data_IF_172092814911
#
_entry.id   IF_172092814911
#
_cell.length_a   1.000
_cell.length_b   1.000
_cell.length_c   1.000
_cell.angle_alpha   90.00
_cell.angle_beta   90.00
_cell.angle_gamma   90.00
#
_symmetry.space_group_name_H-M   'P 1'
#
loop_
_entity.id
_entity.type
_entity.pdbx_description
1 polymer ?
#
# COMPACT_ATOMS: atom_id res chain seq x y z
N UNK A 1 6.36 47.64 49.46
CA UNK A 1 7.26 46.72 48.57
C UNK A 1 6.21 45.59 48.18
N UNK A 2 5.14 45.44 48.02
CA UNK A 2 3.52 45.01 48.37
C UNK A 2 2.69 45.26 46.95
N UNK A 3 2.83 46.01 45.71
CA UNK A 3 2.26 46.44 45.07
C UNK A 3 2.32 45.18 43.49
N UNK A 4 3.63 44.38 43.64
CA UNK A 4 3.43 43.75 42.19
C UNK A 4 3.10 42.66 42.16
N UNK A 5 2.65 41.71 42.96
CA UNK A 5 1.90 40.42 43.36
C UNK A 5 0.89 40.22 42.96
N UNK A 6 -0.35 41.54 42.49
CA UNK A 6 -1.94 41.65 42.16
C UNK A 6 -1.95 41.20 40.85
N UNK A 7 -0.50 42.15 40.20
CA UNK A 7 -0.78 42.48 38.47
C UNK A 7 -0.86 40.95 37.85
N UNK A 8 -0.15 39.80 38.47
CA UNK A 8 0.11 38.75 37.53
C UNK A 8 -0.97 37.48 37.53
N UNK A 9 -2.34 37.80 38.81
CA UNK A 9 -3.59 37.26 38.64
C UNK A 9 -4.53 37.44 37.58
N UNK A 10 -4.33 38.69 37.09
CA UNK A 10 -5.80 39.30 36.12
C UNK A 10 -5.41 39.16 35.06
N UNK A 11 -4.23 38.70 34.85
CA UNK A 11 -3.41 38.59 33.05
C UNK A 11 -3.63 37.15 32.74
N UNK A 12 -3.94 36.07 33.69
CA UNK A 12 -4.52 34.66 33.46
C UNK A 12 -6.02 34.49 33.13
N UNK A 13 -6.60 35.07 33.87
CA UNK A 13 -7.81 35.16 33.69
C UNK A 13 -8.35 35.38 32.24
N UNK A 14 -7.93 36.50 31.52
CA UNK A 14 -8.47 37.05 30.26
C UNK A 14 -7.70 35.98 29.11
N UNK A 15 -6.70 35.30 29.08
CA UNK A 15 -6.34 34.60 28.37
C UNK A 15 -7.46 33.28 28.25
N UNK A 16 -8.22 32.63 29.15
CA UNK A 16 -8.76 31.38 29.22
C UNK A 16 -10.40 31.22 28.83
N UNK A 17 -10.59 32.90 28.47
CA UNK A 17 -11.91 33.12 28.16
C UNK A 17 -12.36 33.45 26.88
N UNK A 18 -11.14 32.82 26.26
CA UNK A 18 -11.33 33.42 24.52
C UNK A 18 -10.71 32.36 23.56
N UNK A 19 -10.64 30.97 24.60
CA UNK A 19 -10.99 29.89 23.97
C UNK A 19 -12.52 29.21 23.81
N UNK A 20 -13.54 28.90 24.15
CA UNK A 20 -14.65 28.64 24.66
C UNK A 20 -15.15 28.94 23.21
N UNK A 21 -15.23 29.25 22.32
CA UNK A 21 -16.51 29.36 21.12
C UNK A 21 -16.43 29.44 19.81
N UNK A 22 -15.31 27.84 19.56
CA UNK A 22 -14.95 27.33 18.73
C UNK A 22 -15.81 26.08 18.05
N UNK A 23 -17.03 25.24 19.35
CA UNK A 23 -17.58 24.32 19.11
C UNK A 23 -19.53 24.40 18.94
N UNK A 24 -19.40 25.11 17.67
CA UNK A 24 -20.89 24.72 16.76
C UNK A 24 -20.72 25.26 15.51
N UNK A 25 -20.77 23.76 14.75
CA UNK A 25 -20.78 23.68 13.65
C UNK A 25 -20.36 22.41 12.99
N UNK A 26 -21.05 21.29 12.87
CA UNK A 26 -22.78 21.17 12.84
C UNK A 26 -22.55 19.72 11.71
N UNK A 27 -23.34 18.57 12.43
CA UNK A 27 -23.66 17.54 11.70
C UNK A 27 -24.57 17.34 10.87
N UNK A 28 -24.79 17.53 9.65
CA UNK A 28 -25.66 17.98 8.70
C UNK A 28 -25.62 16.72 7.56
N UNK A 29 -24.79 15.71 7.81
CA UNK A 29 -24.36 14.88 6.33
C UNK A 29 -25.11 13.37 6.82
N UNK A 30 -26.32 12.85 7.38
CA UNK A 30 -26.67 11.79 7.41
C UNK A 30 -28.15 11.17 7.23
N UNK A 31 -28.72 12.42 6.08
CA UNK A 31 -29.95 12.26 5.66
C UNK A 31 -30.39 12.04 4.42
N UNK A 32 -29.65 10.56 3.38
CA UNK A 32 -29.94 10.48 2.55
C UNK A 32 -29.72 9.46 2.07
N UNK A 33 -30.05 7.79 3.53
CA UNK A 33 -29.65 6.47 2.92
C UNK A 33 -31.68 6.25 3.00
N UNK A 34 -32.39 6.67 2.40
CA UNK A 34 -33.22 6.45 2.04
C UNK A 34 -33.49 4.78 0.13
N UNK A 35 -33.81 3.60 0.47
CA UNK A 35 -34.21 3.03 -0.12
C UNK A 35 -33.53 2.42 -1.40
N UNK A 36 -32.26 1.83 -0.99
CA UNK A 36 -31.10 0.33 -1.76
C UNK A 36 -32.21 -0.77 -2.26
N UNK A 37 -33.38 -1.11 -1.78
CA UNK A 37 -34.31 -1.93 -2.20
C UNK A 37 -35.52 -1.53 -2.21
N UNK A 38 -35.84 -2.38 -3.61
CA UNK A 38 -37.16 -2.20 -4.11
C UNK A 38 -38.35 -1.70 -3.37
N UNK A 39 -39.14 -0.91 -4.20
CA UNK A 39 -40.90 -0.64 -4.36
C UNK A 39 -40.69 -0.46 -6.16
N UNK A 40 -41.41 -1.50 -6.81
CA UNK A 40 -42.29 -1.76 -7.60
C UNK A 40 -42.97 -0.66 -8.11
N UNK A 41 -42.82 0.13 -9.32
CA UNK A 41 -43.95 -0.65 -10.22
C UNK A 41 -43.70 0.27 -11.67
N UNK A 42 -43.94 -0.88 -12.31
CA UNK A 42 -44.31 -1.29 -13.82
C UNK A 42 -42.72 -1.23 -15.09
N UNK A 43 -43.54 -2.21 -15.43
CA UNK A 43 -42.13 -2.63 -16.82
C UNK A 43 -42.28 -1.80 -18.19
N UNK A 44 -41.58 -1.75 -19.07
CA UNK A 44 -41.55 -3.12 -19.59
C UNK A 44 -39.48 -3.83 -20.41
N UNK A 45 -40.37 -5.43 -20.49
CA UNK A 45 -39.34 -6.08 -20.97
C UNK A 45 -38.15 -5.61 -22.15
N UNK A 46 -36.83 -5.84 -21.49
CA UNK A 46 -35.70 -6.35 -22.18
C UNK A 46 -34.90 -7.54 -21.85
N UNK A 47 -34.95 -8.48 -22.83
CA UNK A 47 -34.65 -9.93 -23.05
C UNK A 47 -32.78 -9.72 -22.77
N UNK A 48 -32.48 -10.86 -21.88
CA UNK A 48 -30.84 -10.98 -21.81
C UNK A 48 -30.55 -11.38 -22.95
N UNK A 49 -29.46 -10.51 -23.84
CA UNK A 49 -28.96 -10.88 -24.79
C UNK A 49 -27.55 -11.48 -24.06
N UNK A 50 -27.23 -12.58 -24.39
CA UNK A 50 -26.30 -13.62 -23.65
C UNK A 50 -24.99 -13.03 -24.61
N UNK A 51 -24.03 -12.44 -23.78
CA UNK A 51 -22.81 -12.30 -24.50
C UNK A 51 -21.83 -13.06 -24.95
N UNK A 52 -22.35 -14.08 -25.56
CA UNK A 52 -21.81 -14.93 -26.31
C UNK A 52 -20.76 -14.71 -27.76
N UNK A 53 -19.25 -14.64 -27.13
CA UNK A 53 -18.38 -14.54 -28.05
C UNK A 53 -18.85 -15.26 -29.68
N UNK A 54 -18.60 -14.20 -30.60
CA UNK A 54 -19.12 -15.30 -31.84
C UNK A 54 -18.38 -16.08 -32.20
N UNK A 55 -19.11 -17.21 -32.81
CA UNK A 55 -18.54 -18.83 -32.97
C UNK A 55 -16.98 -18.38 -33.70
N UNK A 56 -16.65 -17.40 -34.77
CA UNK A 56 -15.89 -17.45 -35.36
C UNK A 56 -14.79 -17.39 -34.99
N UNK A 57 -14.56 -16.27 -33.48
CA UNK A 57 -13.26 -16.03 -32.78
C UNK A 57 -12.71 -16.85 -31.65
N UNK A 58 -13.72 -17.86 -31.55
CA UNK A 58 -13.62 -19.18 -30.53
C UNK A 58 -12.78 -20.32 -31.42
N UNK A 59 -13.12 -20.22 -32.95
CA UNK A 59 -12.39 -21.09 -33.94
C UNK A 59 -11.11 -21.18 -33.84
N UNK A 60 -11.14 -19.24 -34.23
CA UNK A 60 -9.69 -19.37 -33.92
C UNK A 60 -8.95 -19.49 -32.86
N UNK A 61 -9.41 -19.17 -31.42
CA UNK A 61 -8.51 -19.83 -30.44
C UNK A 61 -8.48 -20.67 -30.01
N UNK A 62 -8.89 -21.84 -30.68
CA UNK A 62 -8.84 -22.81 -30.67
C UNK A 62 -7.83 -23.40 -31.73
N UNK A 63 -7.81 -22.66 -33.06
CA UNK A 63 -6.85 -23.38 -33.62
C UNK A 63 -5.34 -22.77 -33.25
N UNK A 64 -5.40 -21.50 -32.31
CA UNK A 64 -4.42 -21.43 -32.19
C UNK A 64 -3.75 -21.56 -30.68
N UNK A 65 -4.53 -22.62 -29.80
CA UNK A 65 -4.13 -23.37 -28.86
C UNK A 65 -3.68 -24.89 -29.51
N UNK A 66 -4.25 -25.14 -30.39
CA UNK A 66 -3.90 -26.85 -31.24
C UNK A 66 -2.57 -26.47 -31.99
N UNK A 67 -1.91 -25.03 -32.60
CA UNK A 67 -0.95 -25.34 -32.99
C UNK A 67 0.15 -24.58 -31.76
N UNK A 68 0.25 -24.27 -30.82
CA UNK A 68 0.61 -23.66 -29.48
C UNK A 68 1.34 -25.21 -29.15
N UNK A 69 -0.01 -26.38 -28.78
CA UNK A 69 0.57 -27.55 -28.12
C UNK A 69 1.02 -28.94 -29.08
N UNK A 70 0.78 -28.26 -30.63
CA UNK A 70 1.96 -29.06 -31.28
C UNK A 70 3.23 -28.62 -31.44
N UNK A 71 3.35 -26.89 -31.00
CA UNK A 71 4.86 -26.46 -31.01
C UNK A 71 5.54 -27.08 -29.85
N UNK A 72 4.78 -27.21 -28.24
CA UNK A 72 5.53 -27.55 -27.55
C UNK A 72 5.77 -29.46 -27.33
N UNK A 73 4.65 -30.08 -28.04
CA UNK A 73 5.47 -31.58 -28.16
C UNK A 73 6.24 -31.38 -29.23
N UNK A 74 6.58 -30.98 -30.29
CA UNK A 74 7.81 -30.80 -31.12
C UNK A 74 9.21 -30.32 -30.71
N UNK A 75 9.15 -29.63 -29.31
CA UNK A 75 10.23 -29.38 -29.02
C UNK A 75 10.01 -29.90 -27.74
N UNK A 76 9.26 -31.11 -27.08
CA UNK A 76 9.81 -31.85 -26.13
C UNK A 76 10.69 -33.43 -26.81
N UNK A 77 9.83 -33.58 -28.24
CA UNK A 77 10.53 -34.33 -28.84
C UNK A 77 12.24 -34.18 -29.41
N UNK A 78 11.98 -33.03 -29.25
CA UNK A 78 13.64 -32.60 -29.90
C UNK A 78 14.81 -32.40 -29.03
N UNK A 79 14.50 -32.75 -27.67
CA UNK A 79 15.39 -32.45 -26.34
C UNK A 79 15.61 -33.69 -26.16
N UNK A 80 15.12 -35.31 -26.39
CA UNK A 80 15.30 -36.71 -26.06
C UNK A 80 16.67 -36.78 -26.81
N UNK A 81 17.10 -36.34 -28.14
CA UNK A 81 17.66 -37.27 -28.86
C UNK A 81 19.49 -36.23 -28.66
N UNK A 82 19.29 -35.05 -27.63
CA UNK A 82 20.87 -34.37 -27.31
C UNK A 82 21.11 -34.87 -26.19
N UNK A 83 20.60 -35.31 -25.15
CA UNK A 83 21.01 -35.59 -23.85
C UNK A 83 21.48 -36.69 -23.58
N UNK A 84 21.79 -37.41 -24.23
CA UNK A 84 22.38 -38.93 -23.94
C UNK A 84 24.24 -39.23 -24.86
N UNK A 85 24.91 -38.12 -24.54
CA UNK A 85 26.48 -37.77 -24.66
C UNK A 85 26.90 -36.94 -23.95
N UNK A 86 27.66 -37.01 -22.93
CA UNK A 86 28.61 -35.80 -21.98
C UNK A 86 28.11 -35.46 -20.57
N UNK A 87 28.61 -36.76 -19.55
CA UNK A 87 28.72 -36.53 -18.33
C UNK A 87 30.09 -36.81 -18.24
N UNK A 88 31.40 -35.83 -18.21
CA UNK A 88 32.21 -36.13 -17.49
C UNK A 88 32.50 -34.16 -18.13
N UNK A 89 33.21 -33.37 -16.03
CA UNK A 89 33.84 -32.57 -15.98
C UNK A 89 33.29 -31.15 -16.15
N UNK A 90 33.33 -30.44 -14.97
CA UNK A 90 32.67 -29.19 -14.67
C UNK A 90 32.76 -28.26 -15.00
N UNK A 91 32.47 -26.93 -15.58
CA UNK A 91 32.00 -25.65 -15.07
C UNK A 91 30.82 -25.04 -14.98
N UNK A 92 31.04 -24.20 -14.77
CA UNK A 92 29.69 -23.81 -13.93
C UNK A 92 29.19 -22.22 -14.23
N UNK A 93 29.45 -21.93 -15.76
CA UNK A 93 29.46 -20.65 -15.77
C UNK A 93 29.16 -20.64 -17.33
N UNK A 94 28.38 -20.99 -17.95
CA UNK A 94 27.86 -21.19 -19.78
C UNK A 94 26.52 -21.32 -19.96
N UNK A 95 25.69 -21.88 -18.31
CA UNK A 95 23.92 -22.22 -18.99
C UNK A 95 23.46 -20.66 -18.66
N UNK A 96 23.87 -19.40 -18.42
CA UNK A 96 23.41 -18.05 -17.63
C UNK A 96 23.32 -17.42 -19.00
N UNK A 97 23.98 -17.52 -19.89
CA UNK A 97 23.69 -16.17 -20.93
C UNK A 97 23.04 -16.56 -22.25
N UNK A 98 22.92 -18.25 -22.20
CA UNK A 98 22.27 -18.76 -23.72
C UNK A 98 20.61 -18.83 -23.09
N UNK A 99 19.73 -18.76 -21.65
CA UNK A 99 18.74 -18.34 -21.09
C UNK A 99 18.35 -16.80 -21.84
N UNK A 100 19.55 -16.06 -21.42
CA UNK A 100 19.27 -14.81 -21.23
C UNK A 100 19.40 -14.08 -22.64
N UNK A 101 19.74 -14.45 -23.66
CA UNK A 101 19.89 -14.22 -24.99
C UNK A 101 18.41 -14.93 -25.65
N UNK A 102 17.65 -15.98 -24.99
CA UNK A 102 16.21 -16.30 -25.45
C UNK A 102 15.29 -15.21 -24.94
N UNK A 103 15.30 -15.36 -23.57
CA UNK A 103 14.43 -13.80 -23.25
C UNK A 103 14.58 -12.98 -23.36
N UNK A 104 15.71 -12.52 -24.16
CA UNK A 104 15.65 -11.08 -24.67
C UNK A 104 15.49 -11.23 -26.21
N UNK A 105 15.34 -12.31 -26.80
CA UNK A 105 14.60 -12.47 -28.10
C UNK A 105 13.05 -12.72 -28.44
N UNK A 106 12.84 -12.88 -26.83
CA UNK A 106 11.00 -13.02 -26.87
C UNK A 106 10.57 -11.88 -26.50
N UNK A 107 11.30 -11.26 -26.17
CA UNK A 107 10.69 -9.54 -25.90
C UNK A 107 10.48 -8.73 -27.11
N UNK A 108 10.66 -9.01 -28.31
CA UNK A 108 10.28 -8.20 -29.48
C UNK A 108 9.86 -8.95 -30.70
N UNK A 109 9.11 -10.30 -30.24
CA UNK A 109 7.93 -10.60 -31.57
C UNK A 109 6.90 -11.25 -30.84
N UNK A 110 6.12 -10.47 -31.20
CA UNK A 110 4.11 -11.31 -31.06
C UNK A 110 3.99 -11.19 -29.35
N UNK A 111 3.59 -10.32 -29.22
CA UNK A 111 2.76 -9.53 -27.79
C UNK A 111 1.64 -10.37 -27.95
N UNK A 112 0.97 -10.77 -27.54
CA UNK A 112 -0.01 -11.77 -27.71
C UNK A 112 -0.79 -10.11 -27.19
N UNK A 113 -1.60 -9.92 -28.49
CA UNK A 113 -2.87 -8.82 -28.21
C UNK A 113 -3.83 -8.75 -26.97
N UNK A 114 -3.64 -8.90 -26.25
CA UNK A 114 -4.49 -8.49 -25.05
C UNK A 114 -5.49 -7.58 -25.43
N UNK A 115 -6.70 -8.42 -25.65
CA UNK A 115 -7.91 -7.68 -26.01
C UNK A 115 -8.12 -6.62 -24.85
N UNK A 116 -8.32 -5.74 -24.81
CA UNK A 116 -8.30 -4.78 -23.60
C UNK A 116 -10.15 -4.88 -23.27
N UNK A 117 -11.18 -5.64 -23.08
CA UNK A 117 -12.61 -5.94 -22.99
C UNK A 117 -13.09 -4.54 -22.30
N UNK A 118 -12.40 -3.93 -21.43
CA UNK A 118 -12.87 -2.73 -20.95
C UNK A 118 -12.82 -1.59 -21.09
N UNK A 119 -11.77 -0.80 -21.83
CA UNK A 119 -11.56 0.44 -23.03
C UNK A 119 -12.21 0.99 -23.02
N UNK A 120 -13.56 0.25 -23.63
CA UNK A 120 -14.81 0.94 -24.16
C UNK A 120 -15.84 1.03 -23.40
N UNK A 121 -16.34 1.92 -22.36
CA UNK A 121 -17.84 2.43 -22.15
C UNK A 121 -17.23 3.45 -21.40
N UNK A 122 -17.14 4.81 -22.57
CA UNK A 122 -17.68 5.96 -21.87
C UNK A 122 -18.97 6.12 -21.31
N UNK A 123 -19.07 6.55 -20.28
CA UNK A 123 -20.26 6.93 -19.24
C UNK A 123 -20.23 6.80 -17.89
N UNK A 124 -20.13 8.35 -17.19
CA UNK A 124 -19.81 8.53 -16.29
C UNK A 124 -19.17 8.99 -14.99
N UNK A 125 -18.56 9.75 -15.64
CA UNK A 125 -17.75 10.29 -14.00
C UNK A 125 -18.51 10.86 -13.49
N UNK A 126 -18.19 10.39 -12.15
CA UNK A 126 -18.33 10.08 -10.51
C UNK A 126 -17.23 9.04 -10.13
N UNK A 127 -16.07 8.93 -9.95
CA UNK A 127 -16.13 8.49 -9.06
C UNK A 127 -14.64 9.20 -8.31
N UNK A 128 -13.76 8.93 -7.62
CA UNK A 128 -12.96 9.31 -6.93
C UNK A 128 -11.32 9.02 -7.61
N UNK A 129 -10.95 10.43 -7.70
CA UNK A 129 -8.98 10.56 -8.12
C UNK A 129 -8.31 9.14 -7.86
N UNK A 130 -8.74 8.09 -8.73
CA UNK A 130 -7.82 7.15 -9.39
C UNK A 130 -6.59 7.81 -9.13
N UNK A 131 -5.49 7.32 -8.26
CA UNK A 131 -4.07 7.88 -8.21
C UNK A 131 -3.51 7.19 -9.73
N UNK A 132 -3.17 8.41 -10.34
CA UNK A 132 -2.87 7.81 -12.03
C UNK A 132 -1.51 6.73 -11.62
N UNK A 133 -1.59 5.85 -11.69
CA UNK A 133 -0.67 5.05 -11.43
C UNK A 133 0.87 5.18 -13.04
N UNK A 134 0.43 6.32 -13.04
CA UNK A 134 1.66 6.17 -14.81
C UNK A 134 2.62 7.70 -14.04
N UNK A 135 2.91 7.81 -13.13
CA UNK A 135 3.46 9.42 -13.07
C UNK A 135 4.46 9.08 -11.97
N UNK A 136 4.85 7.77 -12.15
CA UNK A 136 6.68 7.30 -10.97
C UNK A 136 6.77 6.64 -12.08
N UNK A 137 8.44 7.09 -11.76
CA UNK A 137 9.23 5.96 -12.67
C UNK A 137 9.79 4.83 -11.89
N UNK A 138 9.82 3.79 -12.43
CA UNK A 138 9.58 2.42 -11.69
C UNK A 138 11.05 2.45 -11.42
N UNK A 139 12.09 3.03 -11.86
CA UNK A 139 13.43 2.93 -11.25
C UNK A 139 13.45 3.90 -10.37
N UNK A 140 12.41 4.98 -10.12
CA UNK A 140 12.93 5.47 -8.52
C UNK A 140 11.96 5.05 -7.37
N UNK A 141 10.88 4.55 -7.70
CA UNK A 141 10.33 3.11 -6.81
C UNK A 141 11.15 2.46 -6.41
N UNK A 142 11.66 1.74 -7.38
CA UNK A 142 12.74 0.31 -6.72
C UNK A 142 14.09 1.31 -6.06
N UNK A 143 14.58 2.08 -6.46
CA UNK A 143 15.35 2.73 -5.65
C UNK A 143 15.18 2.90 -4.10
N UNK A 144 13.78 3.45 -4.21
CA UNK A 144 13.54 3.79 -2.52
C UNK A 144 13.14 2.98 -2.26
N UNK A 145 12.64 1.55 -2.96
CA UNK A 145 11.98 0.66 -2.25
C UNK A 145 13.39 -0.27 -1.64
N UNK A 146 14.36 -0.32 -2.42
CA UNK A 146 16.04 -0.69 -2.14
C UNK A 146 16.61 -0.02 -0.63
N UNK A 147 16.13 0.91 -0.57
CA UNK A 147 16.96 2.07 0.25
C UNK A 147 16.37 1.76 1.86
N UNK A 148 14.71 1.71 1.85
CA UNK A 148 13.49 1.25 2.78
C UNK A 148 14.28 0.11 3.23
N UNK A 149 14.83 -1.50 2.54
CA UNK A 149 15.31 -2.02 2.91
C UNK A 149 16.34 -2.13 3.65
N UNK A 150 17.35 -1.52 3.33
CA UNK A 150 18.74 -1.39 3.94
C UNK A 150 18.55 -0.39 5.18
N UNK A 151 17.50 0.32 5.26
CA UNK A 151 17.24 1.56 5.94
C UNK A 151 16.56 0.46 7.28
N UNK A 152 16.10 -1.02 7.78
CA UNK A 152 15.35 -1.82 8.10
C UNK A 152 16.47 -2.22 8.83
N UNK A 153 17.45 -2.92 8.07
CA UNK A 153 18.43 -3.74 8.11
C UNK A 153 19.16 -2.70 9.26
N UNK A 154 19.40 -1.42 8.91
CA UNK A 154 20.63 -0.99 10.01
C UNK A 154 20.12 -0.20 11.30
N UNK A 155 18.24 -0.56 10.90
CA UNK A 155 17.63 -0.12 12.56
C UNK A 155 17.94 -1.40 13.08
N UNK A 156 17.79 -2.80 12.43
CA UNK A 156 18.11 -3.65 13.63
C UNK A 156 19.50 -3.76 13.55
N UNK A 157 20.35 -3.18 13.21
CA UNK A 157 21.83 -3.21 13.64
C UNK A 157 22.07 -2.14 14.68
N UNK A 158 20.73 -1.62 15.08
CA UNK A 158 21.31 -0.31 15.89
C UNK A 158 21.95 0.53 15.35
N UNK A 159 22.10 0.75 14.29
CA UNK A 159 22.51 2.22 13.27
C UNK A 159 21.94 2.90 13.24
N UNK A 160 21.45 3.71 14.05
CA UNK A 160 20.15 4.57 14.05
C UNK A 160 20.77 5.67 13.01
N UNK A 161 21.84 6.73 13.32
CA UNK A 161 22.10 7.71 12.33
C UNK A 161 21.99 7.61 10.94
N UNK A 162 22.97 6.16 10.55
CA UNK A 162 22.84 5.61 8.81
C UNK A 162 21.33 5.72 8.60
N UNK A 163 20.23 4.61 9.47
CA UNK A 163 19.17 4.66 8.89
C UNK A 163 18.31 5.95 8.80
N UNK A 164 18.45 6.72 9.96
CA UNK A 164 17.95 8.47 9.67
C UNK A 164 17.86 8.94 8.45
N UNK A 165 19.34 8.63 7.98
CA UNK A 165 20.28 9.69 6.62
C UNK A 165 19.02 8.94 5.25
N UNK A 166 19.44 7.34 5.57
CA UNK A 166 17.73 7.22 4.21
C UNK A 166 16.84 7.01 4.22
N UNK A 167 16.10 7.35 5.47
CA UNK A 167 14.91 7.70 5.65
C UNK A 167 14.11 8.74 5.31
N UNK A 168 15.00 9.83 5.84
CA UNK A 168 14.60 11.30 5.77
C UNK A 168 13.68 11.14 4.04
N UNK A 169 14.66 12.04 3.31
CA UNK A 169 13.85 11.44 1.74
C UNK A 169 12.67 10.58 1.96
N UNK A 170 12.71 9.59 2.12
CA UNK A 170 11.80 9.15 1.89
C UNK A 170 10.70 8.98 2.51
N UNK A 171 10.13 9.26 3.75
CA UNK A 171 9.08 10.41 3.96
C UNK A 171 8.38 11.20 3.18
N UNK A 172 9.03 11.76 2.35
CA UNK A 172 8.41 12.94 1.10
C UNK A 172 8.49 12.31 0.24
N UNK A 173 8.38 10.83 0.26
CA UNK A 173 8.02 9.88 -1.25
C UNK A 173 6.81 10.41 -1.94
N UNK A 174 6.60 10.54 -3.25
CA UNK A 174 4.76 10.63 -3.66
C UNK A 174 4.34 8.75 -3.51
N UNK A 175 5.25 7.82 -3.07
CA UNK A 175 4.65 6.66 -3.09
C UNK A 175 4.02 7.17 -1.45
N UNK A 176 2.53 6.89 -1.21
CA UNK A 176 1.97 6.56 0.23
C UNK A 176 2.73 5.18 0.78
N UNK A 177 2.68 4.05 0.25
CA UNK A 177 3.42 2.92 0.76
C UNK A 177 4.78 3.11 1.58
N UNK A 178 5.92 3.61 0.42
CA UNK A 178 6.87 4.01 0.80
C UNK A 178 7.11 4.97 1.95
N UNK A 179 6.54 6.39 1.50
CA UNK A 179 6.35 7.01 3.01
C UNK A 179 5.95 6.53 4.25
N UNK A 180 4.88 6.08 4.19
CA UNK A 180 4.25 5.46 5.22
C UNK A 180 5.37 4.39 6.24
N UNK A 181 5.80 3.82 5.55
CA UNK A 181 6.86 2.16 5.66
C UNK A 181 8.13 3.28 6.24
N UNK A 182 8.56 4.70 5.69
CA UNK A 182 9.53 5.41 5.98
C UNK A 182 9.34 5.54 7.32
N UNK A 183 8.26 6.23 7.40
CA UNK A 183 7.77 7.10 8.81
C UNK A 183 7.76 6.05 10.11
N UNK A 184 7.19 4.72 9.96
CA UNK A 184 7.24 3.75 10.81
C UNK A 184 8.46 3.62 11.35
N UNK A 185 9.48 3.54 10.34
CA UNK A 185 10.88 2.99 10.71
C UNK A 185 11.89 4.02 11.37
N UNK A 186 11.51 5.34 10.88
CA UNK A 186 12.18 6.29 11.81
C UNK A 186 11.39 6.27 13.18
N UNK A 187 10.08 6.22 13.59
CA UNK A 187 9.27 5.44 14.63
C UNK A 187 10.07 4.37 15.44
N UNK A 188 10.48 3.24 14.86
CA UNK A 188 11.15 2.65 15.07
C UNK A 188 12.39 2.70 15.47
N UNK A 189 13.31 3.63 14.91
CA UNK A 189 14.44 3.94 15.13
C UNK A 189 14.72 4.45 16.71
N UNK A 190 13.95 5.43 16.93
CA UNK A 190 13.75 6.52 18.08
C UNK A 190 13.16 5.59 19.27
N UNK A 191 12.20 4.62 19.03
CA UNK A 191 11.69 3.71 20.03
C UNK A 191 12.57 2.80 20.79
N UNK A 192 13.87 2.00 19.61
CA UNK A 192 14.86 1.49 19.26
C UNK A 192 16.07 2.05 20.62
N UNK A 193 16.05 3.36 20.40
CA UNK A 193 16.96 4.14 21.39
C UNK A 193 16.10 4.56 22.29
N UNK A 194 14.72 4.42 22.67
CA UNK A 194 14.51 4.31 24.12
C UNK A 194 13.44 5.72 24.50
N UNK A 195 13.51 6.83 23.19
CA UNK A 195 12.67 8.12 23.14
C UNK A 195 11.37 7.61 22.98
N UNK A 196 10.95 7.22 23.70
CA UNK A 196 9.29 6.67 23.81
C UNK A 196 8.44 8.12 23.62
N UNK A 197 8.62 9.15 23.76
CA UNK A 197 7.72 10.87 23.53
C UNK A 197 8.09 10.77 22.15
N UNK A 198 9.23 10.87 21.33
CA UNK A 198 9.32 11.20 20.15
C UNK A 198 8.76 10.40 19.35
N UNK A 199 9.07 9.11 19.43
CA UNK A 199 8.42 7.27 19.17
C UNK A 199 7.15 7.87 19.12
N UNK A 200 6.11 7.80 20.22
CA UNK A 200 4.78 7.93 20.17
C UNK A 200 4.39 9.15 19.36
N UNK A 201 5.13 10.44 19.04
CA UNK A 201 4.24 11.26 18.49
C UNK A 201 3.99 10.77 16.59
N UNK A 202 5.36 9.91 16.12
CA UNK A 202 5.82 9.97 15.16
C UNK A 202 4.15 8.62 14.86
N UNK A 203 4.02 7.72 15.81
CA UNK A 203 3.20 6.65 15.60
C UNK A 203 1.97 7.13 15.53
N UNK A 204 1.28 8.30 16.60
CA UNK A 204 0.47 8.92 16.08
C UNK A 204 -0.01 9.61 15.21
N UNK A 205 0.92 9.96 14.74
CA UNK A 205 0.59 10.62 13.18
C UNK A 205 0.37 9.61 11.89
N UNK A 206 1.02 8.28 12.34
CA UNK A 206 0.45 7.23 11.14
C UNK A 206 -1.23 6.81 11.18
N UNK A 207 -1.16 6.85 12.30
CA UNK A 207 -2.86 6.75 12.76
C UNK A 207 -3.76 7.62 12.37
N UNK A 208 -3.05 8.97 12.30
CA UNK A 208 -3.75 10.05 12.10
C UNK A 208 -3.94 10.05 10.35
N UNK A 209 -2.93 10.14 9.78
CA UNK A 209 -2.65 10.42 8.48
C UNK A 209 -2.79 9.37 7.58
N UNK A 210 -2.47 8.53 8.21
CA UNK A 210 -2.03 7.09 7.09
C UNK A 210 -2.98 5.79 7.75
N UNK A 211 -4.28 6.35 8.74
CA UNK A 211 -5.32 5.49 8.82
C UNK A 211 -5.67 3.40 8.27
N UNK A 212 -5.53 3.48 6.92
CA UNK A 212 -5.61 3.02 5.86
C UNK A 212 -4.42 1.91 5.52
N UNK A 213 -3.38 2.32 6.05
CA UNK A 213 -2.25 1.32 5.89
C UNK A 213 -2.03 0.45 6.86
N UNK A 214 -1.43 -0.75 6.41
CA UNK A 214 -1.26 -2.30 7.56
C UNK A 214 -0.43 -1.62 8.08
N UNK A 215 0.48 -0.79 8.01
CA UNK A 215 1.40 -0.32 9.25
C UNK A 215 0.85 0.81 10.44
N UNK A 216 -0.61 0.44 10.29
CA UNK A 216 -1.59 1.41 11.48
C UNK A 216 -1.51 0.28 12.45
N UNK A 217 -1.92 -1.48 12.30
CA UNK A 217 -1.79 -2.03 13.61
C UNK A 217 -0.07 -2.30 13.80
N UNK A 218 0.28 -2.28 13.72
CA UNK A 218 2.19 -2.24 14.09
C UNK A 218 2.55 -0.90 14.46
N UNK A 219 2.28 0.30 13.89
CA UNK A 219 2.01 1.13 15.14
C UNK A 219 1.39 1.55 16.51
N UNK A 220 0.10 0.78 15.85
CA UNK A 220 -0.82 0.77 17.82
C UNK A 220 -0.14 -0.27 18.25
N UNK A 221 0.52 -1.04 17.77
CA UNK A 221 1.37 -2.18 18.97
C UNK A 221 2.29 -1.41 19.58
N UNK A 222 2.94 -0.71 18.54
CA UNK A 222 4.24 0.07 19.44
C UNK A 222 3.41 1.28 20.32
N UNK A 223 2.49 2.06 20.19
CA UNK A 223 1.79 3.22 20.59
C UNK A 223 1.47 2.51 22.11
N UNK A 224 1.06 1.26 22.33
CA UNK A 224 0.57 0.75 23.53
C UNK A 224 1.98 0.56 24.23
N UNK A 225 3.12 0.07 23.61
CA UNK A 225 4.34 0.11 24.51
C UNK A 225 4.89 1.17 24.81
N UNK A 226 4.96 2.15 24.20
CA UNK A 226 5.50 3.85 24.64
C UNK A 226 4.74 4.17 25.42
N UNK A 227 3.45 4.02 25.79
CA UNK A 227 2.10 4.64 26.63
C UNK A 227 2.72 3.74 28.00
N UNK A 228 3.02 2.45 27.96
CA UNK A 228 3.20 1.82 28.87
C UNK A 228 4.67 2.48 30.00
N UNK A 229 5.67 2.51 28.69
CA UNK A 229 6.73 2.76 29.31
C UNK A 229 7.17 4.27 29.42
N UNK A 230 5.62 5.24 29.47
CA UNK A 230 6.06 6.60 29.76
C UNK A 230 4.83 6.42 31.00
N UNK A 231 4.12 5.59 31.16
CA UNK A 231 2.99 5.57 31.92
C UNK A 231 1.83 6.38 31.86
N UNK A 232 1.02 6.20 30.56
CA UNK A 232 0.30 6.79 30.66
C UNK A 232 -0.88 6.33 30.13
N UNK A 233 -1.47 5.87 31.71
CA UNK A 233 -2.87 4.74 31.43
C UNK A 233 -3.96 4.97 30.72
N UNK A 234 -4.56 6.10 30.76
CA UNK A 234 -5.76 6.63 29.42
C UNK A 234 -5.02 6.43 27.82
N UNK A 235 -3.66 6.94 27.77
CA UNK A 235 -3.28 6.76 26.43
C UNK A 235 -3.80 5.34 26.27
N UNK A 236 -2.91 4.56 26.91
CA UNK A 236 -2.64 2.33 26.92
C UNK A 236 -4.21 2.67 26.52
N UNK A 237 -5.00 2.58 27.52
CA UNK A 237 -6.53 1.77 27.09
C UNK A 237 -7.37 2.38 26.12
N UNK A 238 -6.92 3.82 25.48
CA UNK A 238 -7.30 4.55 24.29
C UNK A 238 -6.86 3.26 22.98
N UNK A 239 -5.59 3.19 23.04
CA UNK A 239 -4.92 2.17 22.13
C UNK A 239 -5.40 0.94 22.09
N UNK A 240 -5.38 0.30 23.32
CA UNK A 240 -6.32 -0.75 23.24
C UNK A 240 -7.34 -1.20 22.65
N UNK A 241 -8.43 -0.34 22.95
CA UNK A 241 -9.77 -0.50 22.55
C UNK A 241 -9.60 0.46 20.93
N UNK A 242 -8.89 0.93 20.48
CA UNK A 242 -8.50 1.11 19.31
C UNK A 242 -8.69 -0.45 17.95
N UNK A 243 -7.63 -0.97 18.80
CA UNK A 243 -6.52 -2.14 18.65
C UNK A 243 -7.78 -3.31 18.29
N UNK A 244 -8.81 -3.29 19.62
CA UNK A 244 -9.77 -3.96 19.61
C UNK A 244 -11.06 -3.99 18.63
N UNK A 245 -11.26 -3.39 18.66
CA UNK A 245 -12.49 -2.58 17.79
C UNK A 245 -12.11 -2.94 16.07
N UNK A 246 -10.75 -2.69 15.68
CA UNK A 246 -10.03 -3.39 14.48
C UNK A 246 -10.38 -4.61 14.09
N UNK A 247 -10.58 -5.64 15.02
CA UNK A 247 -10.31 -7.19 14.91
C UNK A 247 -11.81 -7.08 14.73
N UNK A 248 -12.42 -6.67 15.90
CA UNK A 248 -14.04 -7.35 15.83
C UNK A 248 -14.60 -6.78 14.81
N UNK A 249 -14.79 -5.59 14.22
CA UNK A 249 -15.49 -4.94 12.95
C UNK A 249 -15.17 -6.30 11.88
N UNK A 250 -14.13 -7.24 11.64
CA UNK A 250 -14.23 -8.32 11.04
C UNK A 250 -15.25 -9.30 10.93
N UNK A 251 -15.68 -9.97 11.93
CA UNK A 251 -16.77 -11.09 12.57
C UNK A 251 -17.98 -10.76 12.06
#
# INVERSE_FOLDING_TARGET
>A
MEDDAVKGLITHYRFFALVSLLNLGGCAWLQSRQSLFGNDEASPEEKPVATTVPKDQYDQLLQKYEALQTQFQVKEAKVDDDAMMGVASGDADATGEALLGDLQKAGSGELAETVDVFSQTNGSSAAKAVVNSDDYSSVDVEAQIRNLQTAEQLVAQNKFDESLNLLKPLERSPVRQIRVRARYLVGESLFKQGDYDLSMQIFEEIIEKDAFSGTVIKALGRLIVCSEKLKLEKKKERYYSLLHDFFESTI
#
